data_IF_304666392200
#
_entry.id   IF_304666392200
#
_cell.length_a   1.000
_cell.length_b   1.000
_cell.length_c   1.000
_cell.angle_alpha   90.00
_cell.angle_beta   90.00
_cell.angle_gamma   90.00
#
_symmetry.space_group_name_H-M   'P 1'
#
loop_
_entity.id
_entity.type
_entity.pdbx_description
1 polymer ?
#
# COMPACT_ATOMS: atom_id res chain seq x y z
N UNK A 1 -3.96 2.69 13.81
CA UNK A 1 -4.61 2.99 12.13
C UNK A 1 -4.74 4.29 11.63
N UNK A 2 -5.76 5.42 12.75
CA UNK A 2 -5.58 6.69 12.15
C UNK A 2 -4.40 7.26 11.83
N UNK A 3 -3.06 7.61 12.81
CA UNK A 3 -2.23 7.50 12.70
C UNK A 3 -1.60 7.27 11.06
N UNK A 4 -1.04 5.88 11.30
CA UNK A 4 -0.82 5.27 10.06
C UNK A 4 -1.34 5.71 8.80
N UNK A 5 -2.44 5.90 9.18
CA UNK A 5 -3.25 6.70 7.71
C UNK A 5 -3.06 8.03 7.19
N UNK A 6 -3.06 8.78 7.90
CA UNK A 6 -2.63 9.96 7.99
C UNK A 6 -1.47 10.26 7.56
N UNK A 7 -0.31 9.83 7.92
CA UNK A 7 0.79 9.94 7.56
C UNK A 7 1.20 8.98 6.46
N UNK A 8 0.79 7.86 5.91
CA UNK A 8 0.50 7.31 4.37
C UNK A 8 -0.06 8.25 3.25
N UNK A 9 -1.54 8.74 3.95
CA UNK A 9 -1.77 9.88 2.81
C UNK A 9 -0.61 11.09 2.99
N UNK A 10 -0.02 11.55 3.66
CA UNK A 10 1.01 12.47 3.79
C UNK A 10 2.08 12.26 2.53
N UNK A 11 2.76 10.83 3.00
CA UNK A 11 3.72 10.61 1.77
C UNK A 11 3.16 10.54 0.24
N UNK A 12 2.14 10.37 -0.08
CA UNK A 12 1.51 9.96 -1.21
C UNK A 12 1.00 11.44 -1.88
N UNK A 13 0.61 12.15 -1.41
CA UNK A 13 0.38 13.29 -1.47
C UNK A 13 1.64 14.50 -1.73
N UNK A 14 2.57 14.32 -0.49
CA UNK A 14 4.32 14.70 -1.06
C UNK A 14 5.04 14.28 -2.25
N UNK A 15 4.84 12.63 -2.97
CA UNK A 15 4.88 12.12 -3.70
C UNK A 15 4.47 12.42 -5.17
N UNK A 16 2.96 12.69 -5.51
CA UNK A 16 2.45 13.79 -5.90
C UNK A 16 2.79 14.83 -6.24
N UNK A 17 2.92 15.46 -5.31
CA UNK A 17 3.71 17.28 -5.69
C UNK A 17 4.71 17.31 -6.02
N UNK A 18 6.00 16.40 -5.48
CA UNK A 18 7.04 15.87 -6.38
C UNK A 18 7.28 15.69 -7.86
N UNK A 19 5.88 14.82 -8.40
CA UNK A 19 5.74 14.74 -9.54
C UNK A 19 6.41 13.11 -10.09
N UNK A 20 6.41 12.49 -8.37
CA UNK A 20 6.96 10.99 -8.26
C UNK A 20 5.86 10.33 -8.93
N UNK A 21 4.59 10.16 -8.33
CA UNK A 21 3.85 9.98 -8.48
C UNK A 21 1.93 10.47 -9.22
N UNK A 22 2.00 9.75 -10.12
CA UNK A 22 0.95 9.82 -11.21
C UNK A 22 -0.57 9.05 -10.93
N UNK A 23 -1.38 9.62 -10.21
CA UNK A 23 -3.25 8.89 -9.45
C UNK A 23 -3.71 9.90 -9.55
N UNK A 24 -5.21 9.44 -10.13
CA UNK A 24 -6.30 10.48 -10.25
C UNK A 24 -7.28 10.54 -9.19
N UNK A 25 -7.37 9.06 -8.52
CA UNK A 25 -8.25 8.80 -7.18
C UNK A 25 -7.45 9.58 -6.06
N UNK A 26 -8.39 9.69 -4.92
CA UNK A 26 -7.93 10.78 -3.51
C UNK A 26 -7.14 9.46 -2.76
N UNK A 27 -5.92 10.50 -2.15
CA UNK A 27 -5.28 9.66 -1.32
C UNK A 27 -5.49 8.91 -0.33
N UNK A 28 -6.00 9.56 0.31
CA UNK A 28 -7.39 8.79 0.89
C UNK A 28 -7.39 7.67 1.39
N UNK A 29 -8.07 7.34 -0.19
CA UNK A 29 -8.63 6.32 -0.38
C UNK A 29 -7.68 4.90 -0.50
N UNK A 30 -6.45 5.69 -2.00
CA UNK A 30 -5.50 4.60 -1.65
C UNK A 30 -4.62 4.60 -0.59
N UNK A 31 -4.61 5.29 0.15
CA UNK A 31 -4.08 4.51 1.98
C UNK A 31 -4.56 3.75 2.44
N UNK A 32 -5.80 3.65 2.64
CA UNK A 32 -6.97 2.76 2.93
C UNK A 32 -6.45 1.34 2.03
N UNK A 33 -6.54 1.00 0.96
CA UNK A 33 -5.94 -0.01 0.00
C UNK A 33 -4.87 -0.65 0.48
N UNK A 34 -3.81 0.65 0.40
CA UNK A 34 -2.10 -0.37 0.74
C UNK A 34 -2.42 -0.87 2.37
N UNK A 35 -3.25 0.05 3.01
CA UNK A 35 -3.31 -0.33 4.51
C UNK A 35 -3.98 -1.98 4.74
N UNK A 36 -5.52 -2.01 3.93
CA UNK A 36 -5.87 -3.31 4.43
C UNK A 36 -5.37 -4.36 3.37
N UNK A 37 -5.09 -3.92 2.30
CA UNK A 37 -3.72 -4.96 1.81
C UNK A 37 -2.99 -5.44 2.87
N UNK A 38 -1.73 -4.77 3.59
CA UNK A 38 -1.21 -4.91 4.31
C UNK A 38 -1.45 -5.92 5.23
N UNK A 39 -2.77 -5.19 6.13
CA UNK A 39 -2.82 -6.39 7.24
C UNK A 39 -3.69 -7.44 6.65
N UNK A 40 -4.07 -7.63 5.78
CA UNK A 40 -4.59 -9.02 5.01
C UNK A 40 -3.30 -9.79 4.51
N UNK A 41 -2.21 -9.43 4.34
CA UNK A 41 -1.62 -10.25 4.11
C UNK A 41 -0.58 -10.36 5.58
N UNK A 42 -0.71 -9.92 6.40
CA UNK A 42 0.15 -9.70 7.39
C UNK A 42 -1.16 -11.09 8.38
N UNK A 43 -2.12 -11.16 8.47
CA UNK A 43 -3.13 -12.27 8.63
C UNK A 43 -2.67 -13.50 8.15
N UNK A 44 -2.66 -13.78 6.42
CA UNK A 44 -1.87 -14.68 5.88
C UNK A 44 -0.48 -15.56 6.14
N UNK A 45 0.14 -14.24 6.56
CA UNK A 45 1.44 -14.71 6.99
C UNK A 45 1.29 -15.37 7.95
N UNK A 46 0.86 -14.90 8.93
CA UNK A 46 0.67 -15.47 10.54
C UNK A 46 -0.27 -16.79 10.38
N UNK A 47 -0.68 -17.16 9.68
CA UNK A 47 -1.44 -18.24 9.77
C UNK A 47 -0.78 -19.40 8.80
N UNK A 48 0.98 -18.65 8.38
CA UNK A 48 1.26 -19.88 7.63
C UNK A 48 1.31 -20.31 6.20
N UNK A 49 0.22 -19.75 5.82
CA UNK A 49 -0.21 -19.94 4.33
C UNK A 49 1.06 -20.06 3.39
N UNK A 50 1.49 -21.08 2.99
CA UNK A 50 2.76 -20.94 1.79
C UNK A 50 3.28 -19.78 0.93
N UNK A 51 2.32 -19.96 0.21
CA UNK A 51 2.02 -18.95 -1.01
C UNK A 51 2.47 -17.68 -0.46
N UNK A 52 2.19 -17.00 0.81
CA UNK A 52 1.95 -15.82 1.54
C UNK A 52 3.53 -15.23 2.22
N UNK A 53 4.82 -16.20 2.09
CA UNK A 53 5.95 -15.99 2.74
C UNK A 53 6.32 -15.07 2.16
N UNK A 54 7.60 -14.65 3.06
CA UNK A 54 8.65 -13.34 3.10
C UNK A 54 8.66 -12.75 1.40
N UNK A 55 8.99 -13.53 0.71
CA UNK A 55 8.87 -13.40 -0.91
C UNK A 55 7.64 -12.72 -1.95
N UNK A 56 6.78 -13.48 -1.55
CA UNK A 56 4.83 -13.10 -1.91
C UNK A 56 4.74 -11.65 -1.48
N UNK A 57 5.03 -11.59 0.10
CA UNK A 57 4.34 -10.56 0.90
C UNK A 57 4.73 -9.14 -0.18
N UNK A 58 6.16 -9.07 -0.07
CA UNK A 58 6.43 -7.79 -0.78
C UNK A 58 6.29 -7.32 -2.34
N UNK A 59 6.38 -8.98 -3.34
CA UNK A 59 5.79 -8.75 -4.65
C UNK A 59 3.91 -8.30 -4.67
N UNK A 60 3.78 -8.84 -3.75
CA UNK A 60 1.74 -7.78 -3.77
C UNK A 60 2.14 -6.17 -3.11
N UNK A 61 2.65 -6.45 -2.28
CA UNK A 61 3.08 -4.84 -1.57
C UNK A 61 3.28 -3.64 -2.99
N UNK A 62 4.48 -3.89 -3.33
CA UNK A 62 4.82 -2.90 -4.44
C UNK A 62 4.12 -3.22 -5.52
N UNK A 63 3.05 -4.41 -6.26
CA UNK A 63 2.53 -4.56 -7.38
C UNK A 63 1.52 -3.43 -7.02
N UNK A 64 1.11 -3.43 -5.88
CA UNK A 64 0.06 -2.91 -5.76
C UNK A 64 -0.16 -1.14 -5.58
N UNK A 65 1.54 -1.09 -4.66
CA UNK A 65 1.91 0.66 -4.68
C UNK A 65 2.08 1.55 -6.26
N UNK A 66 2.48 0.08 -7.62
CA UNK A 66 2.95 0.33 -9.05
C UNK A 66 1.28 1.11 -9.47
N UNK A 67 0.38 -0.41 -8.88
CA UNK A 67 -1.20 0.10 -9.83
C UNK A 67 -1.80 1.53 -8.93
N UNK A 68 -1.27 1.52 -7.80
CA UNK A 68 -1.94 2.82 -7.11
C UNK A 68 -1.62 4.14 -7.39
N UNK A 69 -0.15 4.41 -7.92
CA UNK A 69 1.01 5.15 -7.29
C UNK A 69 1.13 5.68 -8.76
N UNK A 70 0.97 5.18 -9.79
CA UNK A 70 2.34 5.17 -11.11
C UNK A 70 1.35 4.78 -12.53
N UNK A 71 -0.42 4.48 -12.25
CA UNK A 71 -1.28 4.49 -13.26
C UNK A 71 -1.88 5.54 -13.84
#
# INVERSE_FOLDING_TARGET
MQMWHEETVTIIEQGKQAGEFTFTANATDIAWRLIALVCGLDGMYVLGIPEMADPAFKYHLDRMITLELFA
#
